data_IF_738011648377
#
_entry.id   IF_738011648377
#
_cell.length_a   1.000
_cell.length_b   1.000
_cell.length_c   1.000
_cell.angle_alpha   90.00
_cell.angle_beta   90.00
_cell.angle_gamma   90.00
#
_symmetry.space_group_name_H-M   'P 1'
#
loop_
_entity.id
_entity.type
_entity.pdbx_description
1 polymer ?
#
# COMPACT_ATOMS: atom_id res chain seq x y z
N UNK A 1 -4.80 -4.96 -21.34
CA UNK A 1 -4.63 -4.30 -19.75
C UNK A 1 -5.77 -4.53 -19.35
N UNK A 2 -6.52 -4.54 -18.23
CA UNK A 2 -7.03 -4.67 -17.57
C UNK A 2 -7.63 -3.42 -16.27
N UNK A 3 -7.97 -2.47 -17.07
CA UNK A 3 -8.23 -0.82 -15.83
C UNK A 3 -8.89 -1.47 -14.61
N UNK A 4 -9.63 -2.36 -14.86
CA UNK A 4 -10.99 -2.53 -13.84
C UNK A 4 -10.56 -4.15 -13.27
N UNK A 5 -11.56 -4.64 -12.39
CA UNK A 5 -11.32 -6.68 -12.00
C UNK A 5 -12.24 -7.53 -12.84
N UNK A 6 -13.47 -6.30 -13.58
CA UNK A 6 -14.26 -6.38 -14.18
C UNK A 6 -13.85 -7.45 -16.05
N UNK A 7 -13.01 -6.52 -16.34
CA UNK A 7 -12.17 -6.97 -17.59
C UNK A 7 -10.92 -8.19 -17.52
N UNK A 8 -10.91 -8.17 -16.35
CA UNK A 8 -9.71 -9.53 -16.37
C UNK A 8 -10.80 -10.72 -15.74
N UNK A 9 -11.95 -10.36 -15.02
CA UNK A 9 -12.94 -11.82 -14.57
C UNK A 9 -13.27 -12.06 -16.15
N UNK A 10 -13.70 -11.13 -16.95
CA UNK A 10 -14.35 -11.92 -18.45
C UNK A 10 -13.64 -12.53 -18.95
N UNK A 11 -12.03 -11.84 -19.41
CA UNK A 11 -11.18 -12.66 -20.28
C UNK A 11 -10.87 -13.44 -19.89
N UNK A 12 -10.68 -13.90 -18.39
CA UNK A 12 -9.99 -15.10 -17.75
C UNK A 12 -11.12 -16.56 -17.89
N UNK A 13 -12.77 -15.87 -17.43
CA UNK A 13 -13.15 -16.86 -16.88
C UNK A 13 -14.71 -16.86 -18.03
N UNK A 14 -14.76 -15.57 -18.51
CA UNK A 14 -16.19 -15.18 -19.53
C UNK A 14 -17.21 -14.75 -18.62
N UNK A 15 -16.78 -14.46 -17.48
CA UNK A 15 -17.82 -13.63 -16.61
C UNK A 15 -18.26 -12.19 -16.66
N UNK A 16 -18.78 -11.65 -17.34
CA UNK A 16 -19.20 -10.40 -17.28
C UNK A 16 -19.80 -9.59 -16.17
N UNK A 17 -19.37 -9.36 -14.80
CA UNK A 17 -20.01 -8.74 -13.51
C UNK A 17 -19.48 -7.31 -13.56
N UNK A 18 -19.95 -6.42 -13.90
CA UNK A 18 -19.65 -5.14 -13.98
C UNK A 18 -19.29 -4.66 -12.02
N UNK A 19 -18.19 -4.49 -11.70
CA UNK A 19 -17.34 -4.46 -10.65
C UNK A 19 -16.97 -3.07 -10.27
N UNK A 20 -16.94 -2.26 -9.45
CA UNK A 20 -16.49 -0.83 -9.47
C UNK A 20 -14.80 -1.30 -8.75
N UNK A 21 -14.36 -1.67 -8.95
CA UNK A 21 -13.61 -2.56 -8.62
C UNK A 21 -11.94 -2.19 -9.61
N UNK A 22 -11.13 -1.05 -9.26
CA UNK A 22 -10.09 -0.79 -10.26
C UNK A 22 -9.05 -1.75 -9.91
N UNK A 23 -8.21 -2.15 -10.80
CA UNK A 23 -7.38 -3.41 -10.93
C UNK A 23 -5.81 -2.98 -10.25
N UNK A 24 -5.36 -1.60 -10.09
CA UNK A 24 -4.33 -0.74 -9.05
C UNK A 24 -4.81 -1.70 -7.59
N UNK A 25 -5.94 -0.43 -7.37
CA UNK A 25 -6.55 -0.86 -5.71
C UNK A 25 -6.94 -2.30 -5.44
N UNK A 26 -7.17 -3.02 -5.97
CA UNK A 26 -7.26 -4.27 -5.42
C UNK A 26 -6.19 -5.05 -5.44
N UNK A 27 -5.05 -4.52 -6.40
CA UNK A 27 -3.66 -5.29 -6.25
C UNK A 27 -3.04 -4.75 -4.74
N UNK A 28 -3.24 -4.05 -4.81
CA UNK A 28 -2.76 -2.98 -3.46
C UNK A 28 -2.93 -3.21 -2.13
N UNK A 29 -4.53 -3.36 -1.97
CA UNK A 29 -5.29 -4.49 -1.37
C UNK A 29 -4.46 -5.57 -0.50
N UNK A 30 -4.22 -5.98 -1.59
CA UNK A 30 -3.77 -7.75 -1.48
C UNK A 30 -2.12 -7.61 -0.91
N UNK A 31 -1.22 -6.23 -1.54
CA UNK A 31 -0.49 -6.28 -1.17
C UNK A 31 -0.45 -5.82 0.46
N UNK A 32 -1.26 -5.22 0.70
CA UNK A 32 -1.61 -4.87 2.29
C UNK A 32 -1.78 -5.90 3.10
N UNK A 33 -2.60 -6.95 2.87
CA UNK A 33 -2.52 -8.25 3.59
C UNK A 33 -1.63 -9.01 3.58
N UNK A 34 -0.96 -9.20 2.32
CA UNK A 34 -0.25 -10.46 2.36
C UNK A 34 1.03 -9.63 3.10
N UNK A 35 1.55 -8.14 3.17
CA UNK A 35 2.74 -8.14 4.19
C UNK A 35 2.27 -8.25 5.53
N UNK A 36 1.15 -7.76 5.46
CA UNK A 36 0.12 -7.92 6.99
C UNK A 36 0.67 -9.31 7.60
N UNK A 37 0.28 -10.48 6.62
CA UNK A 37 0.57 -12.01 6.96
C UNK A 37 2.17 -12.01 7.77
N UNK A 38 2.68 -11.60 6.88
CA UNK A 38 4.45 -11.91 6.69
C UNK A 38 5.03 -11.11 8.00
N UNK A 39 4.83 -9.99 8.07
CA UNK A 39 5.11 -9.39 9.76
C UNK A 39 4.28 -10.38 10.81
N UNK A 40 3.11 -10.49 10.54
CA UNK A 40 2.78 -11.29 12.15
C UNK A 40 3.37 -12.65 11.98
N UNK A 41 4.15 -13.23 11.09
CA UNK A 41 5.03 -14.22 11.38
C UNK A 41 6.14 -13.98 11.89
N UNK A 42 6.55 -12.63 11.44
CA UNK A 42 7.40 -12.24 11.98
C UNK A 42 7.72 -12.17 12.93
N UNK A 43 6.51 -11.57 13.36
CA UNK A 43 6.50 -10.94 15.32
C UNK A 43 6.40 -12.25 15.88
N UNK A 44 5.59 -13.16 15.72
CA UNK A 44 5.32 -14.36 16.17
C UNK A 44 6.90 -15.41 16.35
N UNK A 45 7.48 -15.23 15.68
CA UNK A 45 8.42 -15.50 15.29
C UNK A 45 9.70 -14.89 16.41
N UNK A 46 9.75 -13.97 16.41
CA UNK A 46 10.86 -12.83 17.28
C UNK A 46 9.94 -12.90 18.69
N UNK A 47 9.09 -13.04 19.05
CA UNK A 47 8.41 -13.30 20.37
C UNK A 47 9.31 -14.67 20.81
N UNK A 48 8.43 -15.87 20.04
CA UNK A 48 9.34 -17.29 20.19
C UNK A 48 10.67 -16.89 20.83
N UNK A 49 11.69 -16.41 20.04
CA UNK A 49 12.98 -16.34 19.66
C UNK A 49 13.14 -15.29 21.22
N UNK A 50 12.44 -14.65 22.12
CA UNK A 50 12.73 -13.75 23.26
C UNK A 50 12.86 -12.20 23.12
N UNK A 51 13.17 -12.31 22.01
CA UNK A 51 13.76 -10.94 21.33
C UNK A 51 12.67 -9.48 21.71
N UNK A 52 11.29 -10.00 21.59
CA UNK A 52 9.84 -9.26 22.12
C UNK A 52 9.28 -9.73 22.85
N UNK A 53 8.80 -8.60 24.03
CA UNK A 53 7.74 -9.52 24.96
C UNK A 53 6.11 -8.87 24.62
N UNK A 54 5.70 -9.98 25.19
CA UNK A 54 4.20 -9.74 25.31
C UNK A 54 3.94 -8.35 26.56
N UNK A 55 2.88 -7.43 26.18
CA UNK A 55 2.70 -6.70 27.03
C UNK A 55 1.20 -6.65 27.90
N UNK A 56 1.23 -6.28 29.63
CA UNK A 56 0.30 -6.74 30.23
C UNK A 56 -0.91 -5.56 30.02
N UNK A 57 -2.24 -5.20 29.47
CA UNK A 57 -2.82 -4.24 29.17
C UNK A 57 -3.86 -4.02 30.05
N UNK A 58 -4.29 -3.49 30.77
CA UNK A 58 -5.40 -3.16 31.88
C UNK A 58 -6.85 -3.02 30.39
N UNK A 59 -7.73 -3.53 30.54
CA UNK A 59 -8.94 -3.56 29.70
C UNK A 59 -9.98 -3.64 30.71
N UNK A 60 -11.56 -2.58 30.79
CA UNK A 60 -12.05 -2.81 31.55
C UNK A 60 -13.71 -3.31 30.76
N UNK A 61 -13.68 -4.68 31.37
CA UNK A 61 -15.16 -4.94 30.46
C UNK A 61 -16.27 -5.08 31.12
N UNK A 62 -17.61 -5.27 30.50
CA UNK A 62 -18.89 -4.87 31.28
C UNK A 62 -19.18 -3.72 31.38
N UNK A 63 -18.46 -2.87 30.52
CA UNK A 63 -19.08 -1.78 30.39
C UNK A 63 -20.91 -1.41 30.28
N UNK A 64 -21.48 -0.59 30.40
CA UNK A 64 -22.79 -0.50 30.21
C UNK A 64 -22.35 0.71 28.90
N UNK A 65 -23.18 0.36 28.18
CA UNK A 65 -23.72 1.17 26.84
C UNK A 65 -23.53 2.69 27.06
N UNK A 66 -22.32 3.34 26.33
CA UNK A 66 -22.65 4.90 26.47
C UNK A 66 -23.72 5.15 25.04
N UNK A 67 -24.18 5.95 25.48
CA UNK A 67 -24.71 7.00 24.73
C UNK A 67 -23.45 7.89 23.22
N UNK A 68 -23.31 8.46 23.69
CA UNK A 68 -21.87 8.55 22.99
C UNK A 68 -21.19 7.60 22.07
N UNK A 69 -20.81 6.49 22.47
CA UNK A 69 -20.65 5.68 21.76
C UNK A 69 -21.72 4.94 20.17
N UNK A 70 -22.91 5.34 21.14
CA UNK A 70 -24.00 4.95 20.35
C UNK A 70 -24.28 6.30 19.06
N UNK A 71 -24.26 7.10 19.24
CA UNK A 71 -24.30 8.58 18.59
C UNK A 71 -23.14 8.43 17.59
N UNK A 72 -21.73 8.09 17.74
CA UNK A 72 -21.05 7.55 16.69
C UNK A 72 -20.73 7.00 15.76
N UNK A 73 -21.38 5.86 15.96
CA UNK A 73 -22.08 4.52 15.50
C UNK A 73 -23.07 4.92 14.80
N UNK A 74 -23.87 5.41 15.24
CA UNK A 74 -24.72 5.75 14.06
C UNK A 74 -24.43 6.82 13.08
N UNK A 75 -23.88 8.23 13.89
CA UNK A 75 -22.90 9.32 12.28
C UNK A 75 -22.35 8.26 11.51
N UNK A 76 -21.47 7.51 11.95
CA UNK A 76 -20.70 6.49 11.01
C UNK A 76 -21.67 5.85 9.99
N UNK A 77 -22.65 4.84 10.41
CA UNK A 77 -23.65 4.27 10.18
C UNK A 77 -24.67 4.87 8.92
N UNK A 78 -25.08 6.32 9.10
CA UNK A 78 -25.19 7.09 8.69
C UNK A 78 -24.68 7.57 7.28
N UNK A 79 -23.31 7.80 7.66
CA UNK A 79 -22.27 8.00 5.75
C UNK A 79 -21.86 6.64 5.85
N UNK A 80 -22.38 5.68 5.80
CA UNK A 80 -21.84 4.45 5.01
C UNK A 80 -23.41 4.03 4.20
N UNK A 81 -24.50 3.73 5.23
CA UNK A 81 -25.46 3.03 4.22
C UNK A 81 -26.30 4.85 3.35
N UNK A 82 -26.19 6.14 3.41
CA UNK A 82 -26.17 7.13 2.65
C UNK A 82 -25.62 7.25 1.44
N UNK A 83 -24.47 6.28 1.65
CA UNK A 83 -23.77 6.34 0.67
C UNK A 83 -23.71 4.95 -0.67
N UNK A 84 -24.10 3.65 0.24
CA UNK A 84 -24.21 2.16 -0.39
C UNK A 84 -25.77 2.20 -0.61
N UNK A 85 -26.85 2.97 -0.64
CA UNK A 85 -28.28 2.62 -0.81
C UNK A 85 -28.23 3.70 -2.36
N UNK A 86 -27.08 4.50 -2.25
CA UNK A 86 -27.30 5.17 -3.26
C UNK A 86 -26.59 4.64 -4.57
N UNK A 87 -25.43 4.38 -4.41
CA UNK A 87 -24.23 3.32 -5.18
C UNK A 87 -25.44 2.14 -5.54
N UNK A 88 -26.14 1.69 -5.14
CA UNK A 88 -26.81 -0.02 -5.24
C UNK A 88 -27.85 1.10 -6.20
N UNK A 89 -28.82 1.76 -6.19
CA UNK A 89 -29.46 2.63 -6.75
C UNK A 89 -29.72 2.85 -8.48
N UNK A 90 -28.18 3.69 -8.25
CA UNK A 90 -27.22 4.24 -9.24
C UNK A 90 -26.05 3.64 -9.64
N UNK A 91 -26.25 2.04 -9.58
CA UNK A 91 -24.65 0.68 -9.79
C UNK A 91 -24.20 1.31 -11.13
N UNK A 92 -24.93 1.56 -12.12
CA UNK A 92 -24.27 1.88 -13.35
C UNK A 92 -23.45 3.02 -13.09
N UNK A 93 -23.08 3.90 -12.67
CA UNK A 93 -22.81 5.37 -12.65
C UNK A 93 -21.28 5.17 -11.59
N UNK A 94 -22.07 4.04 -10.32
CA UNK A 94 -21.08 3.89 -9.56
C UNK A 94 -20.11 3.00 -10.07
N UNK A 95 -19.81 2.51 -11.09
CA UNK A 95 -18.79 1.25 -11.71
C UNK A 95 -18.04 2.46 -12.29
N UNK A 96 -18.62 3.10 -13.11
CA UNK A 96 -17.86 4.06 -14.49
C UNK A 96 -17.36 5.47 -13.18
N UNK A 97 -17.98 5.65 -11.85
CA UNK A 97 -16.85 6.48 -11.09
C UNK A 97 -17.15 6.38 -9.91
N UNK A 98 -16.51 5.24 -9.17
CA UNK A 98 -16.81 5.09 -8.04
C UNK A 98 -16.18 6.08 -7.05
N UNK A 99 -14.89 6.73 -7.15
CA UNK A 99 -14.52 7.70 -6.45
C UNK A 99 -15.07 8.76 -6.56
N UNK A 100 -15.58 9.69 -7.59
CA UNK A 100 -16.52 10.55 -7.70
C UNK A 100 -18.27 10.74 -6.86
N UNK A 101 -18.76 9.26 -7.06
CA UNK A 101 -19.65 8.98 -6.58
C UNK A 101 -19.39 8.78 -4.84
N UNK A 102 -18.56 8.45 -4.10
CA UNK A 102 -18.32 8.08 -2.92
C UNK A 102 -17.38 9.51 -2.40
N UNK A 103 -16.99 10.76 -2.55
CA UNK A 103 -16.85 12.38 -2.53
C UNK A 103 -18.22 13.06 -3.07
N UNK A 104 -19.17 12.42 -3.55
CA UNK A 104 -20.38 13.78 -3.60
C UNK A 104 -20.58 14.01 -2.71
N UNK A 105 -21.24 14.96 -2.43
CA UNK A 105 -22.47 15.03 -1.45
C UNK A 105 -23.77 14.29 -1.87
N UNK A 106 -23.59 13.64 -2.70
CA UNK A 106 -25.25 13.29 -3.37
C UNK A 106 -24.81 11.77 -2.72
N UNK A 107 -26.58 11.57 -2.09
CA UNK A 107 -26.61 10.34 -1.56
C UNK A 107 -28.04 10.04 -0.86
N UNK A 108 -28.52 8.51 -0.56
CA UNK A 108 -30.03 8.20 -0.42
C UNK A 108 -30.17 8.74 1.39
N UNK A 109 -30.95 9.77 1.77
CA UNK A 109 -31.23 9.79 2.92
C UNK A 109 -31.95 8.82 4.06
N UNK A 110 -32.92 8.21 3.41
CA UNK A 110 -33.54 6.69 4.42
C UNK A 110 -32.12 5.75 4.22
N UNK A 111 -31.46 5.58 3.25
CA UNK A 111 -30.02 4.71 3.60
C UNK A 111 -28.87 5.57 4.49
N UNK A 112 -29.27 6.63 4.64
CA UNK A 112 -28.48 7.21 5.99
C UNK A 112 -28.82 7.00 7.25
N UNK A 113 -30.11 7.04 7.33
CA UNK A 113 -30.90 6.74 8.56
C UNK A 113 -30.83 5.16 8.79
N UNK A 114 -31.34 3.79 7.47
CA UNK A 114 -31.50 2.43 7.87
C UNK A 114 -29.91 2.37 8.79
N UNK A 115 -28.87 2.67 8.23
CA UNK A 115 -27.63 2.57 8.28
C UNK A 115 -27.64 2.87 9.66
N UNK A 116 -27.82 3.99 10.14
CA UNK A 116 -27.24 4.61 11.14
C UNK A 116 -28.23 3.74 12.02
N UNK A 117 -28.96 3.53 12.03
CA UNK A 117 -30.26 2.19 13.14
C UNK A 117 -29.18 0.95 13.19
N UNK A 118 -29.11 0.54 12.18
CA UNK A 118 -28.22 -0.80 11.86
C UNK A 118 -27.42 -0.71 12.89
N UNK A 119 -26.46 0.23 12.38
CA UNK A 119 -25.00 -0.05 12.75
C UNK A 119 -25.05 0.38 14.74
N UNK A 120 -25.50 1.45 15.20
CA UNK A 120 -25.96 1.48 16.45
C UNK A 120 -26.63 0.15 17.16
N UNK A 121 -27.50 -0.03 16.67
CA UNK A 121 -27.77 -1.44 17.15
C UNK A 121 -27.15 -2.24 17.09
N UNK A 122 -26.19 -3.33 16.09
CA UNK A 122 -25.40 -3.69 15.98
C UNK A 122 -24.20 -3.20 17.19
N UNK A 123 -23.91 -2.44 17.76
CA UNK A 123 -23.08 -1.73 18.44
C UNK A 123 -23.63 -2.11 20.01
N UNK A 124 -25.31 -1.47 20.26
CA UNK A 124 -25.44 -1.60 21.09
C UNK A 124 -25.89 -3.21 21.93
N UNK A 125 -25.98 -4.33 20.61
CA UNK A 125 -26.46 -5.59 21.27
C UNK A 125 -25.14 -6.22 21.72
N UNK A 126 -23.57 -5.65 20.96
CA UNK A 126 -22.49 -6.44 20.85
C UNK A 126 -22.45 -5.97 22.33
N UNK A 127 -22.85 -4.77 22.97
CA UNK A 127 -22.23 -4.24 24.51
C UNK A 127 -22.94 -4.93 24.98
N UNK A 128 -24.24 -4.73 25.15
CA UNK A 128 -24.93 -5.29 26.17
C UNK A 128 -24.88 -7.04 26.25
N UNK A 129 -24.36 -7.57 25.42
CA UNK A 129 -24.25 -9.13 25.47
C UNK A 129 -23.28 -9.14 26.76
N UNK A 130 -21.94 -8.37 26.71
CA UNK A 130 -20.73 -8.24 27.39
C UNK A 130 -21.24 -7.61 28.70
N UNK A 131 -22.29 -6.95 29.15
CA UNK A 131 -22.60 -6.19 30.39
C UNK A 131 -22.59 -6.64 31.76
N UNK A 132 -21.50 -6.06 32.59
CA UNK A 132 -21.55 -6.69 33.78
C UNK A 132 -22.52 -5.87 34.85
N UNK A 133 -23.23 -6.16 35.78
CA UNK A 133 -23.56 -5.50 36.74
C UNK A 133 -22.45 -4.30 37.26
N UNK A 134 -21.36 -5.35 37.53
CA UNK A 134 -19.99 -3.52 37.89
C UNK A 134 -19.46 -4.24 37.08
N UNK A 135 -18.36 -3.28 36.19
CA UNK A 135 -17.56 -3.15 35.06
C UNK A 135 -16.00 -3.91 35.97
N UNK A 136 -15.67 -4.77 35.46
CA UNK A 136 -14.12 -5.46 35.87
C UNK A 136 -13.41 -5.01 35.06
N UNK A 137 -12.23 -4.91 35.85
CA UNK A 137 -10.65 -4.67 35.14
C UNK A 137 -9.80 -6.13 35.10
N UNK A 138 -9.99 -6.46 33.66
CA UNK A 138 -9.36 -7.65 33.75
C UNK A 138 -7.83 -6.85 33.15
N UNK A 139 -6.66 -8.23 33.53
CA UNK A 139 -4.85 -7.46 32.67
C UNK A 139 -5.67 -8.31 31.69
N UNK A 140 -4.88 -8.21 30.65
CA UNK A 140 -5.06 -8.66 28.99
C UNK A 140 -3.41 -8.65 28.75
N UNK A 141 -3.10 -10.16 27.96
CA UNK A 141 -1.84 -10.06 27.81
C UNK A 141 -1.99 -10.07 25.94
N UNK A 142 -1.41 -8.93 25.42
CA UNK A 142 -1.38 -8.42 24.32
C UNK A 142 0.16 -9.21 23.90
N UNK A 143 0.01 -9.97 23.06
CA UNK A 143 0.80 -10.34 21.76
C UNK A 143 1.29 -9.23 21.00
N UNK A 144 2.33 -9.34 20.59
CA UNK A 144 3.27 -8.54 19.38
C UNK A 144 2.65 -8.86 18.20
N UNK A 145 2.11 -9.71 17.65
CA UNK A 145 1.71 -10.00 16.28
C UNK A 145 -0.13 -10.01 15.95
N UNK A 146 -0.99 -9.79 17.42
CA UNK A 146 -2.23 -9.22 17.50
C UNK A 146 -2.12 -7.57 17.59
N UNK A 147 -1.35 -7.01 17.31
CA UNK A 147 -0.78 -5.43 17.03
C UNK A 147 -0.99 -5.21 15.24
N UNK A 148 -1.01 -6.41 14.69
CA UNK A 148 -0.70 -5.97 13.03
C UNK A 148 -1.93 -5.85 12.46
N UNK A 149 -3.00 -6.03 13.04
CA UNK A 149 -4.17 -4.96 12.36
C UNK A 149 -3.84 -4.26 12.16
N UNK A 150 -3.86 -3.46 13.60
CA UNK A 150 -3.62 -1.95 14.19
C UNK A 150 -2.42 -1.66 13.16
N UNK A 151 -1.64 -1.89 13.15
CA UNK A 151 -0.33 -1.72 12.82
C UNK A 151 -0.45 -0.31 11.01
N UNK A 152 -1.24 -2.40 10.59
CA UNK A 152 -1.63 -1.88 8.80
C UNK A 152 -2.66 -0.56 9.02
N UNK A 153 -3.32 -0.45 9.99
CA UNK A 153 -4.51 0.93 10.18
C UNK A 153 -3.71 1.67 10.19
N UNK A 154 -2.93 1.91 11.10
CA UNK A 154 -1.93 2.79 11.55
C UNK A 154 -1.12 3.49 10.23
N UNK A 155 -0.68 2.47 9.53
CA UNK A 155 0.32 2.38 8.29
C UNK A 155 -0.66 3.13 7.14
N UNK A 156 -1.78 2.66 6.83
CA UNK A 156 -2.74 2.71 5.55
C UNK A 156 -3.25 4.30 5.71
N UNK A 157 -3.80 4.95 7.50
CA UNK A 157 -4.46 5.83 7.52
C UNK A 157 -3.73 7.25 7.62
N UNK A 158 -2.08 7.26 8.13
CA UNK A 158 -1.49 7.84 7.75
C UNK A 158 -0.06 7.83 6.86
N UNK A 159 -0.20 7.30 6.34
CA UNK A 159 0.44 6.90 4.97
C UNK A 159 -0.23 7.84 3.89
N UNK A 160 -2.02 7.58 3.96
CA UNK A 160 -2.52 8.36 3.21
C UNK A 160 -2.64 9.95 3.49
N UNK A 161 -2.50 10.12 4.45
CA UNK A 161 -2.71 11.60 5.30
C UNK A 161 -0.94 12.10 4.55
N UNK A 162 -0.13 11.12 4.88
CA UNK A 162 1.50 12.19 4.89
C UNK A 162 1.48 12.39 3.23
N UNK A 163 0.66 11.08 2.44
CA UNK A 163 1.29 11.35 0.71
C UNK A 163 0.70 12.60 0.57
N UNK A 164 -0.73 13.10 1.48
CA UNK A 164 -1.21 13.77 0.74
C UNK A 164 -1.29 15.23 1.15
N UNK A 165 -0.42 15.24 2.58
CA UNK A 165 0.36 16.85 3.02
C UNK A 165 1.38 17.14 2.12
N UNK A 166 2.57 16.27 1.72
CA UNK A 166 3.65 16.23 0.77
C UNK A 166 3.61 16.44 -0.46
N UNK A 167 2.59 16.02 -1.17
CA UNK A 167 1.57 16.54 -2.48
C UNK A 167 1.56 18.06 -2.51
N UNK A 168 0.72 18.45 -1.48
CA UNK A 168 0.05 19.86 -1.15
C UNK A 168 1.51 20.62 -0.89
N UNK A 169 2.74 20.30 0.02
CA UNK A 169 3.76 21.03 -0.14
C UNK A 169 4.36 21.19 -1.35
N UNK A 170 4.82 20.21 -2.13
CA UNK A 170 5.78 20.18 -3.53
C UNK A 170 4.57 21.05 -4.52
N UNK A 171 3.16 21.08 -4.20
CA UNK A 171 3.09 21.73 -4.94
C UNK A 171 1.65 22.89 -4.32
N UNK A 172 2.68 24.02 -3.99
CA UNK A 172 1.64 25.00 -3.23
C UNK A 172 1.03 26.04 -3.54
N UNK A 173 1.23 26.29 -5.15
CA UNK A 173 0.35 27.18 -5.35
C UNK A 173 -0.86 26.67 -5.95
N UNK A 174 -1.02 25.61 -6.40
CA UNK A 174 -2.57 25.18 -6.87
C UNK A 174 -3.27 24.65 -5.04
N UNK A 175 -2.48 23.88 -4.04
CA UNK A 175 -3.32 24.12 -2.75
C UNK A 175 -3.65 25.45 -2.50
N UNK A 176 -3.28 26.70 -2.32
CA UNK A 176 -3.29 27.58 -1.69
C UNK A 176 -4.87 28.37 -3.05
N UNK A 177 -4.87 27.79 -4.03
CA UNK A 177 -5.87 28.15 -5.05
C UNK A 177 -7.54 27.51 -4.97
N UNK A 178 -7.25 26.29 -4.50
CA UNK A 178 -8.50 25.33 -3.79
C UNK A 178 -7.88 24.13 -2.59
N UNK A 179 -7.80 24.88 -1.71
CA UNK A 179 -7.66 24.00 -0.36
C UNK A 179 -8.45 22.63 -0.41
N UNK A 180 -9.53 23.20 -0.23
CA UNK A 180 -10.63 22.11 -0.29
C UNK A 180 -10.68 20.76 -1.21
N UNK A 181 -10.84 21.39 -2.19
CA UNK A 181 -11.27 20.25 -3.85
C UNK A 181 -9.55 19.35 -3.35
N UNK A 182 -8.54 20.36 -2.93
CA UNK A 182 -7.05 19.58 -3.06
C UNK A 182 -6.93 18.53 -1.88
N UNK A 183 -7.14 18.59 -0.82
CA UNK A 183 -7.55 18.04 0.33
C UNK A 183 -8.42 16.12 -0.06
N UNK A 184 -9.51 16.84 -1.06
CA UNK A 184 -10.58 16.29 -0.86
C UNK A 184 -10.09 14.96 -1.84
N UNK A 185 -9.29 15.53 -2.88
CA UNK A 185 -9.17 14.73 -4.18
C UNK A 185 -8.23 13.54 -3.84
N UNK A 186 -8.41 12.31 -4.48
CA UNK A 186 -7.69 11.41 -4.37
C UNK A 186 -7.01 10.90 -5.36
N UNK A 187 -6.75 11.99 -6.18
CA UNK A 187 -5.25 12.28 -7.09
C UNK A 187 -4.47 13.60 -6.41
N UNK A 188 -3.06 13.39 -6.84
CA UNK A 188 -1.77 13.83 -5.96
C UNK A 188 -1.36 13.47 -4.66
N UNK A 189 -0.68 11.98 -4.74
CA UNK A 189 -0.43 11.69 -3.52
C UNK A 189 1.40 11.29 -3.97
N UNK A 190 1.83 12.17 -3.15
CA UNK A 190 3.57 11.66 -3.19
C UNK A 190 4.05 10.66 -2.63
N UNK A 191 4.56 9.20 -3.00
CA UNK A 191 4.94 8.28 -2.41
C UNK A 191 5.71 8.28 -1.35
N UNK A 192 6.49 9.00 -1.16
CA UNK A 192 7.60 9.65 -0.38
C UNK A 192 7.20 10.12 1.25
N UNK A 193 5.83 11.15 1.19
CA UNK A 193 5.30 11.38 2.37
C UNK A 193 4.49 10.52 2.72
N UNK A 194 3.98 8.99 2.15
CA UNK A 194 2.98 8.41 2.58
C UNK A 194 4.19 7.17 3.79
N UNK A 195 5.29 6.82 2.54
CA UNK A 195 6.17 6.22 3.14
C UNK A 195 6.64 6.74 4.41
N UNK A 196 7.40 7.92 4.59
CA UNK A 196 7.69 8.65 6.01
C UNK A 196 6.63 8.62 6.98
N UNK A 197 5.46 9.43 6.81
CA UNK A 197 4.36 9.22 7.83
C UNK A 197 4.07 8.22 8.61
N UNK A 198 3.90 7.03 7.16
CA UNK A 198 3.60 6.19 7.75
C UNK A 198 4.87 5.18 8.43
N UNK A 199 5.87 4.91 8.46
CA UNK A 199 7.14 4.50 9.20
C UNK A 199 7.11 5.05 10.45
N UNK A 200 7.17 6.21 10.60
CA UNK A 200 6.89 6.79 11.79
C UNK A 200 5.84 6.72 13.09
N UNK A 201 4.98 7.12 12.45
CA UNK A 201 3.46 6.30 12.92
C UNK A 201 3.42 4.63 13.47
N UNK A 202 3.99 4.01 12.59
CA UNK A 202 4.35 2.58 13.20
C UNK A 202 5.37 2.66 14.35
N UNK A 203 6.51 3.14 14.09
CA UNK A 203 6.98 3.42 14.98
C UNK A 203 7.14 3.84 16.17
N UNK A 204 6.47 4.75 16.05
CA UNK A 204 5.59 5.48 17.28
C UNK A 204 4.46 4.46 17.88
N UNK A 205 3.46 4.03 16.90
CA UNK A 205 2.67 2.82 17.73
C UNK A 205 3.92 1.84 18.32
N UNK A 206 4.41 1.47 17.89
CA UNK A 206 5.28 -0.34 18.13
C UNK A 206 5.86 0.27 19.47
N UNK A 207 6.92 1.33 19.51
CA UNK A 207 7.08 1.69 20.65
C UNK A 207 6.19 1.98 21.72
N UNK A 208 5.00 2.40 21.76
CA UNK A 208 3.95 2.19 23.04
C UNK A 208 3.90 0.59 23.39
N UNK A 209 4.03 -0.54 22.58
CA UNK A 209 3.98 -1.25 23.24
C UNK A 209 4.87 -2.03 23.30
N UNK A 210 6.36 -1.60 23.71
CA UNK A 210 8.09 -2.17 23.98
C UNK A 210 8.10 -2.93 23.12
N UNK A 211 7.60 -2.74 22.00
CA UNK A 211 8.79 -3.19 20.41
C UNK A 211 9.41 -1.99 20.48
N UNK A 212 10.88 -2.20 19.72
CA UNK A 212 12.12 -1.54 19.94
C UNK A 212 11.86 -0.91 18.14
N UNK A 213 12.11 -0.14 17.95
CA UNK A 213 12.03 0.67 16.31
C UNK A 213 13.26 -0.88 15.38
N UNK A 214 14.25 -0.99 15.54
CA UNK A 214 15.02 -1.91 14.89
C UNK A 214 14.68 -3.22 14.85
N UNK A 215 13.74 -3.73 15.39
CA UNK A 215 13.20 -5.07 15.51
C UNK A 215 11.85 -4.96 14.82
N UNK A 216 10.93 -4.13 15.00
CA UNK A 216 9.44 -4.15 13.91
C UNK A 216 10.30 -3.15 12.60
N UNK A 217 11.23 -2.73 12.30
CA UNK A 217 12.01 -2.29 11.09
C UNK A 217 12.13 -3.98 10.19
N UNK A 218 12.85 -4.76 11.35
CA UNK A 218 13.47 -6.10 10.59
C UNK A 218 12.42 -7.06 10.31
N UNK A 219 11.56 -6.21 11.10
CA UNK A 219 10.27 -7.80 10.92
C UNK A 219 9.39 -7.06 9.52
N UNK A 220 9.57 -5.76 9.86
CA UNK A 220 8.81 -5.30 8.58
C UNK A 220 9.32 -5.06 6.62
N UNK A 221 10.56 -5.76 6.80
CA UNK A 221 11.37 -5.43 5.80
C UNK A 221 11.17 -6.31 4.39
N UNK A 222 11.21 -7.69 4.67
CA UNK A 222 10.04 -8.83 3.65
C UNK A 222 8.96 -8.32 3.48
N UNK A 223 8.11 -8.10 4.40
CA UNK A 223 6.49 -7.71 3.77
C UNK A 223 6.27 -6.69 3.27
N UNK A 224 7.72 -5.25 3.18
CA UNK A 224 7.96 -4.38 2.20
C UNK A 224 8.26 -4.14 1.27
N UNK A 225 8.77 -5.58 0.99
CA UNK A 225 9.43 -5.75 -0.60
C UNK A 225 8.36 -7.17 -0.82
N UNK A 226 7.41 -7.68 -0.34
CA UNK A 226 6.73 -8.20 -1.00
C UNK A 226 5.54 -7.35 -1.33
N UNK A 227 5.28 -6.30 -0.75
CA UNK A 227 4.35 -5.39 -0.77
C UNK A 227 4.21 -4.86 -1.98
N UNK A 228 5.77 -4.21 -2.39
CA UNK A 228 6.30 -3.82 -3.42
C UNK A 228 5.80 -4.09 -4.85
N UNK A 229 6.46 -5.60 -4.94
CA UNK A 229 6.33 -6.56 -5.88
C UNK A 229 4.98 -6.73 -6.49
N UNK A 230 3.78 -6.68 -5.01
CA UNK A 230 2.38 -7.12 -5.26
C UNK A 230 2.02 -5.81 -6.25
N UNK A 231 2.40 -4.11 -5.67
CA UNK A 231 1.87 -3.46 -5.88
C UNK A 231 2.38 -2.86 -7.45
N UNK A 232 3.28 -3.57 -7.76
CA UNK A 232 3.67 -3.55 -9.35
C UNK A 232 2.66 -4.24 -10.41
N UNK A 233 2.07 -5.43 -9.46
CA UNK A 233 1.59 -6.02 -10.75
C UNK A 233 0.31 -5.24 -10.64
N UNK A 234 -0.30 -4.21 -9.64
CA UNK A 234 -1.33 -3.65 -10.18
C UNK A 234 -1.05 -2.20 -11.17
N UNK A 235 -0.11 -2.27 -10.91
CA UNK A 235 0.55 -0.72 -11.88
C UNK A 235 0.94 -1.78 -13.54
N UNK A 236 1.48 -3.17 -13.51
CA UNK A 236 1.50 -3.65 -14.82
C UNK A 236 0.36 -3.74 -15.64
N UNK A 237 -0.89 -4.80 -14.76
CA UNK A 237 -2.28 -4.93 -14.94
C UNK A 237 -3.19 -3.95 -15.32
N UNK A 238 -2.57 -2.95 -14.99
CA UNK A 238 -3.96 -1.79 -15.14
C UNK A 238 -3.41 -0.89 -16.38
N UNK A 239 -2.37 -1.05 -16.57
CA UNK A 239 -1.34 -0.21 -17.29
C UNK A 239 -1.51 1.71 -17.01
N UNK A 240 -0.84 1.44 -15.94
CA UNK A 240 -1.05 3.22 -15.21
C UNK A 240 -0.03 4.04 -15.72
N UNK A 241 0.67 3.77 -16.43
CA UNK A 241 1.93 4.82 -17.16
C UNK A 241 3.14 4.44 -16.16
N UNK A 242 3.35 3.34 -15.63
CA UNK A 242 4.48 3.59 -14.85
C UNK A 242 6.37 2.62 -15.65
N UNK A 243 5.53 2.12 -17.51
CA UNK A 243 6.04 2.11 -17.81
C UNK A 243 7.60 2.45 -17.93
N UNK A 244 8.02 2.33 -18.54
CA UNK A 244 10.11 2.23 -19.58
C UNK A 244 9.71 3.08 -20.91
N UNK A 245 11.04 3.77 -21.21
CA UNK A 245 11.28 4.38 -22.39
C UNK A 245 11.03 3.26 -23.27
N UNK A 246 10.77 3.83 -24.74
CA UNK A 246 10.40 3.18 -25.96
C UNK A 246 11.43 2.23 -26.28
N UNK A 247 11.36 1.01 -27.01
CA UNK A 247 11.92 -0.39 -27.07
C UNK A 247 11.64 -0.75 -27.97
N UNK A 248 12.29 -0.54 -28.94
CA UNK A 248 12.31 -0.61 -30.50
C UNK A 248 13.52 -1.73 -31.23
N UNK A 249 14.66 -2.01 -29.98
CA UNK A 249 15.46 -3.14 -30.43
C UNK A 249 14.75 -4.33 -30.34
N UNK A 250 15.59 -5.47 -31.17
CA UNK A 250 15.33 -7.24 -30.99
C UNK A 250 15.60 -7.47 -29.75
N UNK A 251 13.96 -8.55 -29.49
CA UNK A 251 14.42 -9.11 -28.24
C UNK A 251 15.72 -10.45 -28.55
N UNK A 252 16.63 -10.14 -27.36
CA UNK A 252 17.56 -10.45 -27.28
C UNK A 252 17.64 -12.22 -27.53
N UNK A 253 18.15 -13.14 -28.03
CA UNK A 253 18.52 -14.52 -27.85
C UNK A 253 18.00 -15.74 -26.53
N UNK A 254 18.51 -14.76 -25.30
CA UNK A 254 18.30 -15.80 -24.44
C UNK A 254 16.98 -15.68 -23.73
N UNK A 255 16.43 -14.34 -23.93
CA UNK A 255 14.94 -14.20 -23.67
C UNK A 255 14.04 -14.96 -24.68
N UNK A 256 14.06 -15.59 -26.28
CA UNK A 256 13.72 -15.98 -27.09
C UNK A 256 12.35 -17.38 -26.66
N UNK A 257 12.56 -17.47 -25.33
CA UNK A 257 11.52 -18.55 -24.86
C UNK A 257 10.63 -18.24 -24.00
N UNK A 258 10.46 -16.55 -23.90
CA UNK A 258 9.58 -15.72 -23.73
C UNK A 258 8.31 -14.96 -24.81
N UNK A 259 7.26 -15.08 -23.98
CA UNK A 259 7.06 -14.14 -24.69
C UNK A 259 7.23 -12.82 -25.54
N UNK A 260 6.94 -11.76 -26.52
CA UNK A 260 7.67 -10.72 -27.18
C UNK A 260 7.15 -9.52 -25.83
N UNK A 261 5.63 -9.86 -25.53
CA UNK A 261 5.48 -8.44 -24.32
C UNK A 261 5.94 -8.49 -23.06
N UNK A 262 6.71 -9.56 -22.88
CA UNK A 262 8.16 -9.11 -21.98
C UNK A 262 9.36 -8.88 -21.89
N UNK A 263 9.46 -8.10 -23.74
CA UNK A 263 10.41 -7.43 -23.93
C UNK A 263 9.99 -5.86 -24.26
N UNK A 264 8.96 -5.96 -25.20
CA UNK A 264 8.41 -4.70 -25.52
C UNK A 264 7.10 -4.87 -25.72
N UNK A 265 6.68 -3.41 -25.17
CA UNK A 265 4.88 -3.92 -24.96
C UNK A 265 4.30 -2.62 -25.28
N UNK A 266 2.90 -2.45 -25.92
CA UNK A 266 2.32 -1.46 -26.48
C UNK A 266 1.26 -1.03 -25.28
N UNK A 267 0.98 -1.81 -24.41
CA UNK A 267 -0.03 -1.77 -22.95
C UNK A 267 -1.26 -1.41 -23.70
N UNK A 268 -2.02 -2.19 -24.40
CA UNK A 268 -3.31 -1.71 -25.27
C UNK A 268 -4.22 -1.99 -24.01
N UNK A 269 -5.58 -1.00 -24.44
CA UNK A 269 -6.48 -0.83 -23.10
C UNK A 269 -5.68 -0.12 -22.09
N UNK A 270 -4.88 0.59 -22.01
CA UNK A 270 -3.98 1.13 -20.70
C UNK A 270 -5.01 2.08 -20.13
N UNK A 271 -5.10 1.72 -18.57
CA UNK A 271 -6.08 3.01 -17.55
C UNK A 271 -6.09 4.12 -17.75
N UNK A 272 -5.05 4.98 -18.66
CA UNK A 272 -4.85 6.45 -18.15
C UNK A 272 -5.09 6.88 -19.80
N UNK A 273 -6.03 5.87 -20.90
CA UNK A 273 -6.03 6.20 -22.25
C UNK A 273 -5.24 7.08 -23.23
N UNK A 274 -3.74 6.69 -22.98
CA UNK A 274 -2.58 7.21 -23.61
C UNK A 274 -2.58 6.34 -24.69
N UNK A 275 -1.72 7.04 -25.50
CA UNK A 275 -1.32 6.62 -27.49
C UNK A 275 -2.74 6.74 -28.26
N UNK A 276 -2.70 5.86 -29.00
CA UNK A 276 -3.96 6.13 -30.46
C UNK A 276 -4.54 4.86 -30.09
N UNK A 277 -5.95 5.44 -30.99
CA UNK A 277 -7.21 4.72 -30.75
C UNK A 277 -6.87 3.08 -31.33
N UNK A 278 -7.77 1.93 -30.53
CA UNK A 278 -7.25 0.52 -30.75
C UNK A 278 -8.80 0.52 -31.98
N UNK A 279 -8.45 0.51 -33.42
CA UNK A 279 -9.91 0.11 -34.31
C UNK A 279 -10.36 -1.45 -33.58
N UNK A 280 -11.88 -0.88 -33.83
CA UNK A 280 -12.95 -1.65 -33.50
C UNK A 280 -13.16 -1.93 -31.86
N UNK A 281 -12.19 -1.45 -30.83
CA UNK A 281 -12.45 -1.00 -29.43
C UNK A 281 -13.70 -0.65 -29.27
N UNK A 282 -14.40 -0.99 -27.98
CA UNK A 282 -15.95 0.08 -27.76
C UNK A 282 -15.61 -0.58 -25.94
N UNK A 283 -15.71 0.69 -25.57
CA UNK A 283 -15.84 1.03 -24.20
C UNK A 283 -14.82 2.28 -23.58
N UNK A 284 -14.25 2.24 -22.46
CA UNK A 284 -13.85 3.83 -21.64
C UNK A 284 -11.98 3.93 -22.33
N UNK A 285 -11.77 2.19 -22.22
CA UNK A 285 -10.07 2.02 -22.47
C UNK A 285 -10.09 1.64 -23.85
N UNK A 286 -9.92 2.27 -24.78
CA UNK A 286 -9.45 1.80 -26.24
C UNK A 286 -8.53 2.51 -26.56
N UNK A 287 -7.13 3.23 -26.14
CA UNK A 287 -6.33 3.28 -26.64
C UNK A 287 -4.92 1.96 -25.76
N UNK A 288 -4.04 2.43 -27.08
CA UNK A 288 -2.66 2.16 -27.21
C UNK A 288 -1.42 2.50 -27.17
N UNK A 289 -0.03 2.20 -26.47
CA UNK A 289 0.81 3.40 -27.18
C UNK A 289 1.44 3.15 -28.58
N UNK A 290 1.38 3.79 -29.29
CA UNK A 290 2.26 4.11 -30.55
C UNK A 290 3.33 3.18 -30.90
N UNK A 291 4.28 3.45 -29.74
CA UNK A 291 5.87 2.34 -30.09
C UNK A 291 5.45 1.60 -28.54
N UNK A 292 6.45 0.41 -28.98
CA UNK A 292 6.22 -0.43 -27.38
C UNK A 292 7.26 -0.04 -26.72
N UNK A 293 7.07 -0.35 -25.22
CA UNK A 293 8.03 0.14 -24.71
C UNK A 293 8.50 -0.99 -23.12
N UNK A 294 9.28 -0.81 -22.73
CA UNK A 294 9.91 -1.94 -21.83
C UNK A 294 8.82 -1.82 -20.82
N UNK A 295 8.22 -3.34 -20.75
CA UNK A 295 7.99 -3.13 -19.32
C UNK A 295 7.92 -3.16 -18.16
N UNK A 296 8.85 -2.35 -17.21
CA UNK A 296 9.17 -1.96 -16.51
C UNK A 296 8.70 -2.78 -15.00
N UNK A 297 7.09 -2.22 -14.72
CA UNK A 297 6.41 -3.12 -14.09
C UNK A 297 6.55 -4.02 -13.94
N UNK A 298 6.67 -5.04 -15.10
CA UNK A 298 7.00 -6.93 -14.52
C UNK A 298 8.26 -6.55 -14.41
N UNK A 299 9.37 -6.01 -14.59
CA UNK A 299 10.39 -6.41 -14.21
C UNK A 299 10.88 -6.37 -12.58
N UNK A 300 10.24 -4.79 -12.06
CA UNK A 300 10.08 -4.75 -10.87
C UNK A 300 8.86 -5.93 -10.12
N UNK A 301 8.50 -6.49 -10.65
CA UNK A 301 7.38 -7.96 -9.98
C UNK A 301 8.58 -8.99 -9.86
N UNK A 302 9.09 -9.49 -11.00
CA UNK A 302 10.08 -10.31 -10.48
C UNK A 302 11.35 -10.00 -9.75
N UNK A 303 11.77 -9.05 -9.46
CA UNK A 303 13.00 -8.61 -9.21
C UNK A 303 13.01 -8.44 -7.60
N UNK A 304 11.63 -8.23 -7.35
CA UNK A 304 11.12 -7.84 -6.08
C UNK A 304 10.35 -8.66 -4.97
N UNK A 305 9.54 -9.82 -5.81
CA UNK A 305 9.62 -10.95 -5.20
C UNK A 305 11.08 -12.23 -5.20
N UNK A 306 11.66 -11.87 -6.20
CA UNK A 306 13.04 -12.24 -6.02
C UNK A 306 13.90 -11.77 -4.82
N UNK A 307 13.80 -10.83 -4.60
CA UNK A 307 14.33 -10.54 -3.07
C UNK A 307 13.70 -10.32 -1.88
N UNK A 308 12.59 -10.46 -2.09
CA UNK A 308 11.44 -10.79 -1.20
C UNK A 308 11.90 -12.36 -0.58
N UNK A 309 12.26 -13.29 -1.54
CA UNK A 309 12.16 -14.72 -0.99
C UNK A 309 13.71 -14.68 -0.55
N UNK A 310 14.71 -13.72 -1.19
CA UNK A 310 16.29 -13.67 -0.78
C UNK A 310 15.89 -13.19 0.60
N UNK A 311 15.10 -11.92 1.32
CA UNK A 311 15.15 -11.53 2.49
C UNK A 311 14.84 -12.82 3.77
N UNK A 312 13.06 -13.08 3.18
CA UNK A 312 12.51 -14.77 3.95
C UNK A 312 13.55 -15.82 4.13
N UNK A 313 14.63 -15.80 3.08
CA UNK A 313 15.80 -16.75 3.44
C UNK A 313 16.28 -16.60 4.64
N UNK A 314 16.90 -15.47 4.70
CA UNK A 314 18.31 -15.07 5.19
C UNK A 314 17.66 -14.71 6.97
N UNK A 315 16.10 -13.90 6.89
CA UNK A 315 15.93 -13.76 8.60
C UNK A 315 15.99 -14.38 9.12
N UNK A 316 16.08 -15.59 9.18
CA UNK A 316 16.56 -16.09 10.61
C UNK A 316 18.20 -16.41 10.88
N UNK A 317 18.95 -16.11 9.84
CA UNK A 317 20.26 -16.30 9.96
C UNK A 317 21.23 -14.66 10.86
N UNK A 318 20.05 -13.60 10.65
CA UNK A 318 20.74 -12.40 10.88
C UNK A 318 20.17 -12.67 12.58
N UNK A 319 20.95 -12.38 13.23
CA UNK A 319 20.81 -11.91 14.71
C UNK A 319 20.63 -10.55 15.30
N UNK A 320 21.14 -9.71 14.82
CA UNK A 320 21.95 -8.71 14.91
C UNK A 320 20.36 -7.65 14.63
N UNK A 321 19.87 -6.89 15.16
CA UNK A 321 18.26 -6.32 15.19
C UNK A 321 18.73 -5.17 14.61
N UNK A 322 17.99 -5.22 13.03
CA UNK A 322 17.88 -3.41 12.10
C UNK A 322 19.15 -3.81 11.13
N UNK A 323 19.68 -5.22 11.12
CA UNK A 323 20.66 -5.57 10.00
C UNK A 323 20.24 -6.24 8.74
N UNK A 324 18.87 -6.33 9.05
CA UNK A 324 17.88 -6.95 7.87
C UNK A 324 17.03 -6.00 7.33
N UNK A 325 16.87 -4.87 8.68
CA UNK A 325 16.68 -3.50 7.88
C UNK A 325 17.53 -3.03 6.63
N UNK A 326 18.54 -2.71 6.83
CA UNK A 326 19.80 -2.38 6.42
C UNK A 326 19.81 -3.09 4.89
N UNK A 327 20.48 -4.25 4.78
CA UNK A 327 19.80 -5.15 3.99
C UNK A 327 19.00 -4.73 3.31
N UNK A 328 17.64 -4.60 3.26
CA UNK A 328 16.42 -4.80 2.40
C UNK A 328 16.61 -3.12 2.08
N UNK A 329 17.15 -1.85 2.58
CA UNK A 329 17.50 -0.82 2.22
C UNK A 329 18.71 -0.76 0.49
N UNK A 330 19.26 -1.91 1.17
CA UNK A 330 20.64 -2.12 0.16
C UNK A 330 19.72 -2.35 -1.56
N UNK A 331 19.23 -3.66 -1.03
CA UNK A 331 19.36 -3.72 -2.04
C UNK A 331 17.30 -3.53 -3.19
N UNK A 332 17.16 -3.10 -2.18
CA UNK A 332 15.80 -2.36 -2.70
C UNK A 332 16.40 -0.94 -3.64
N UNK A 333 17.44 -0.07 -2.93
CA UNK A 333 18.26 0.87 -3.75
C UNK A 333 18.63 0.65 -5.03
N UNK A 334 19.66 -0.72 -4.34
CA UNK A 334 19.95 -1.17 -6.44
C UNK A 334 18.91 -1.18 -7.20
N UNK A 335 17.64 -2.06 -6.33
CA UNK A 335 17.18 -2.79 -7.62
C UNK A 335 16.67 -1.36 -8.28
N UNK A 336 16.09 -0.53 -7.58
CA UNK A 336 15.21 1.19 -7.74
C UNK A 336 16.60 1.58 -8.83
N UNK A 337 17.35 1.86 -8.59
CA UNK A 337 18.98 2.34 -9.42
C UNK A 337 18.54 1.99 -10.68
N UNK A 338 18.73 0.33 -11.01
CA UNK A 338 19.14 0.01 -11.96
C UNK A 338 17.82 0.05 -12.99
N UNK A 339 16.07 -0.12 -12.63
CA UNK A 339 15.07 0.32 -13.02
C UNK A 339 15.28 1.45 -13.91
N UNK A 340 15.51 2.38 -12.89
CA UNK A 340 15.21 3.94 -13.24
C UNK A 340 16.04 4.34 -14.47
N UNK A 341 16.86 3.31 -14.62
CA UNK A 341 17.91 3.79 -16.34
C UNK A 341 16.82 3.53 -17.35
N UNK A 342 16.15 2.81 -17.44
CA UNK A 342 14.58 2.45 -18.34
C UNK A 342 14.00 2.82 -17.76
N UNK A 343 13.66 3.66 -17.13
CA UNK A 343 12.29 4.19 -17.27
C UNK A 343 12.29 5.92 -17.81
N UNK A 344 11.07 6.14 -17.64
CA UNK A 344 10.57 7.67 -17.93
C UNK A 344 10.58 8.45 -16.82
N UNK A 345 11.56 9.27 -16.46
CA UNK A 345 11.25 10.37 -15.77
C UNK A 345 11.83 11.74 -15.70
N UNK A 346 11.69 12.47 -14.85
CA UNK A 346 12.24 14.02 -15.43
C UNK A 346 13.81 13.74 -15.24
N UNK A 347 14.64 14.50 -15.66
CA UNK A 347 15.86 14.59 -15.45
C UNK A 347 15.97 15.86 -14.81
N UNK A 348 17.29 16.11 -13.69
CA UNK A 348 17.54 16.94 -13.06
C UNK A 348 18.92 17.42 -13.65
N UNK A 349 19.46 18.54 -13.94
CA UNK A 349 20.81 18.59 -14.07
C UNK A 349 21.64 18.89 -12.88
N UNK A 350 22.85 18.05 -12.43
CA UNK A 350 23.15 18.61 -11.27
C UNK A 350 24.54 18.21 -11.66
N UNK A 351 25.84 19.22 -11.42
CA UNK A 351 27.16 19.04 -11.91
C UNK A 351 27.02 18.67 -13.50
N UNK A 352 26.08 19.11 -14.14
CA UNK A 352 26.53 19.04 -15.55
C UNK A 352 26.04 17.67 -16.00
N UNK A 353 25.25 16.50 -15.41
CA UNK A 353 25.13 15.27 -15.37
C UNK A 353 23.44 15.50 -15.43
N UNK A 354 22.82 14.64 -16.11
CA UNK A 354 21.42 14.25 -15.92
C UNK A 354 21.34 12.78 -14.82
N UNK A 355 20.38 13.58 -13.43
CA UNK A 355 20.58 12.90 -12.66
C UNK A 355 18.75 12.79 -12.53
N UNK A 356 18.42 11.72 -12.24
CA UNK A 356 16.66 11.73 -11.25
C UNK A 356 16.87 11.41 -9.73
N UNK A 357 15.39 12.10 -9.09
CA UNK A 357 15.39 12.10 -7.74
C UNK A 357 15.31 10.54 -7.87
N UNK A 358 14.84 9.99 -8.07
CA UNK A 358 14.91 8.34 -7.79
C UNK A 358 16.33 7.97 -7.54
N UNK A 359 17.41 8.48 -8.76
CA UNK A 359 18.56 7.83 -8.03
C UNK A 359 19.01 8.29 -7.37
N UNK A 360 18.91 9.67 -6.81
CA UNK A 360 19.80 10.18 -5.74
C UNK A 360 18.70 9.43 -4.93
N UNK A 361 17.75 9.23 -4.54
CA UNK A 361 17.27 8.58 -2.99
C UNK A 361 17.60 7.12 -3.14
N UNK A 362 17.75 6.81 -4.36
CA UNK A 362 18.50 5.10 -4.77
C UNK A 362 19.82 5.25 -3.54
N UNK A 363 20.96 5.82 -4.36
CA UNK A 363 21.66 6.33 -3.83
C UNK A 363 22.01 6.43 -2.11
N UNK A 364 21.26 7.77 -1.86
CA UNK A 364 20.96 7.49 -0.06
C UNK A 364 20.46 6.28 0.57
N UNK A 365 19.37 5.68 -0.21
CA UNK A 365 19.14 4.39 0.70
C UNK A 365 20.61 3.30 0.28
N UNK A 366 21.12 3.13 -0.47
CA UNK A 366 22.51 1.55 -0.50
C UNK A 366 23.49 2.76 0.78
N UNK A 367 24.04 3.88 0.62
CA UNK A 367 24.46 4.69 1.56
C UNK A 367 24.33 4.19 3.25
N UNK A 368 22.92 4.78 3.21
CA UNK A 368 22.36 4.73 4.67
C UNK A 368 22.12 2.89 5.14
N UNK A 369 21.94 1.99 4.52
CA UNK A 369 21.80 0.82 4.45
C UNK A 369 23.19 -0.08 5.14
N UNK A 370 24.21 0.76 3.77
CA UNK A 370 25.39 0.05 4.34
C UNK A 370 26.37 0.52 5.33
N UNK A 371 25.25 1.78 6.32
CA UNK A 371 26.34 2.67 7.02
C UNK A 371 25.63 1.66 8.92
N UNK A 372 24.02 1.38 8.49
CA UNK A 372 23.58 0.96 9.71
C UNK A 372 24.27 -0.67 9.50
N UNK A 373 24.27 -1.44 8.34
CA UNK A 373 24.75 -2.72 8.55
C UNK A 373 26.27 -2.64 9.08
N UNK A 374 27.03 -1.97 8.76
CA UNK A 374 28.48 -1.73 9.06
C UNK A 374 28.16 -1.60 10.83
N UNK A 375 27.90 -0.47 11.18
CA UNK A 375 27.62 0.11 12.61
C UNK A 375 27.21 -0.97 13.45
N UNK A 376 26.13 -1.36 12.76
CA UNK A 376 25.82 -2.61 14.01
C UNK A 376 26.35 -3.70 14.07
N UNK A 377 27.40 -4.31 12.96
CA UNK A 377 27.92 -5.39 13.11
C UNK A 377 29.21 -5.31 13.87
N UNK A 378 29.77 -4.01 13.97
CA UNK A 378 30.75 -3.60 14.60
C UNK A 378 31.02 -3.48 16.20
N UNK A 379 29.47 -3.05 16.58
CA UNK A 379 29.00 -2.63 17.68
C UNK A 379 29.10 -4.47 18.31
N UNK A 380 28.20 -5.02 17.88
CA UNK A 380 28.16 -6.79 18.06
C UNK A 380 29.47 -7.32 18.64
N UNK A 381 30.32 -7.14 17.36
CA UNK A 381 31.81 -7.94 18.16
C UNK A 381 32.76 -7.06 18.98
N UNK A 382 32.65 -5.97 19.34
CA UNK A 382 33.21 -4.92 20.47
C UNK A 382 32.54 -5.47 21.74
N UNK A 383 31.00 -6.40 21.50
CA UNK A 383 30.59 -6.83 22.81
C UNK A 383 30.67 -8.51 23.16
N UNK A 384 31.63 -9.15 22.14
CA UNK A 384 31.91 -10.12 22.24
C UNK A 384 33.61 -10.60 22.78
N UNK A 385 34.10 -9.18 22.70
CA UNK A 385 35.40 -9.34 23.01
C UNK A 385 36.05 -8.29 24.24
#
# INVERSE_FOLDING_TARGET
>A
MYPNISYLLNDLFGINIPLPIQTFGFFVAIAFLLSSWTLSLELKRKEKEGLINSTKRKKIIGKKVSPQELIVQGIVGFLVGYKLLYAGLNYSDFVNNPQGMILSTEGHFLGGLLGAFINAYMKYREVKKEELDTPKTITETVHPFQLVGNITMIAAVSGIIGAKLFHNLENIDEFLADPIGQLLSFSGLTFYGGLICGAVAVIYYAKKYGIHYKIISDAAAPGLMLAYGIGRMGCHFSGDGDWGINNLAPKPEWMSFLPDWTWAYTYPNNVINTGVPIEGCIGNYCNELIYPVYPTPLYEIVIALGLFAFLWSIRKRISVPGVLFGIYMIVNGLERFFIEKIRINTNYIIFGKEITQAEIISFALIITGLIIVFRLLKGQRKLLT
#
